data_IF_790527197237
#
_entry.id   IF_790527197237
#
_cell.length_a   1.000
_cell.length_b   1.000
_cell.length_c   1.000
_cell.angle_alpha   90.00
_cell.angle_beta   90.00
_cell.angle_gamma   90.00
#
_symmetry.space_group_name_H-M   'P 1'
#
loop_
_entity.id
_entity.type
_entity.pdbx_description
1 polymer ?
#
# COMPACT_ATOMS: atom_id res chain seq x y z
N UNK A 1 7.06 7.40 8.63
CA UNK A 1 8.04 6.21 7.87
C UNK A 1 8.41 6.04 6.75
N UNK A 2 9.25 6.65 5.72
CA UNK A 2 9.32 5.75 4.12
C UNK A 2 10.38 4.70 4.20
N UNK A 3 10.33 3.41 3.73
CA UNK A 3 10.32 2.44 3.41
C UNK A 3 10.61 1.75 1.60
N UNK A 4 12.15 1.38 1.37
CA UNK A 4 11.86 1.11 0.10
C UNK A 4 11.77 -0.35 0.22
N UNK A 5 10.68 -0.96 -1.25
CA UNK A 5 10.21 -1.73 -1.34
C UNK A 5 10.00 -2.30 -2.78
N UNK A 6 9.86 -3.72 -3.04
CA UNK A 6 9.79 -3.76 -4.41
C UNK A 6 8.55 -4.60 -4.42
N UNK A 7 7.58 -4.37 -5.66
CA UNK A 7 6.45 -4.78 -5.91
C UNK A 7 6.94 -6.12 -6.63
N UNK A 8 6.30 -7.26 -6.84
CA UNK A 8 6.55 -8.20 -7.85
C UNK A 8 5.50 -9.02 -8.68
N UNK A 9 5.50 -8.77 -9.82
CA UNK A 9 4.16 -9.06 -10.57
C UNK A 9 4.66 -9.91 -12.30
N UNK A 10 3.98 -10.72 -12.39
CA UNK A 10 4.13 -11.31 -14.05
C UNK A 10 5.74 -11.12 -14.49
N UNK A 11 6.29 -11.66 -13.82
CA UNK A 11 8.32 -11.64 -14.34
C UNK A 11 8.63 -10.56 -13.82
N UNK A 12 7.91 -9.54 -13.46
CA UNK A 12 8.47 -8.10 -13.49
C UNK A 12 8.85 -7.52 -12.00
N UNK A 13 9.61 -6.70 -11.79
CA UNK A 13 9.32 -5.78 -10.55
C UNK A 13 9.45 -4.68 -10.16
N UNK A 14 9.02 -3.88 -9.47
CA UNK A 14 8.60 -2.14 -9.65
C UNK A 14 9.69 -1.63 -8.40
N UNK A 15 10.13 -1.14 -7.91
CA UNK A 15 11.37 -0.78 -7.15
C UNK A 15 10.66 0.87 -6.49
N UNK A 16 10.19 0.92 -5.25
CA UNK A 16 9.60 2.25 -5.19
C UNK A 16 9.85 2.42 -3.62
N UNK A 17 9.21 3.40 -2.93
CA UNK A 17 9.70 4.25 -2.15
C UNK A 17 8.01 3.79 -1.18
N UNK A 18 7.77 3.19 0.21
CA UNK A 18 6.68 3.15 0.37
C UNK A 18 6.34 4.34 2.02
N UNK A 19 4.81 4.93 2.01
CA UNK A 19 4.98 5.58 2.77
C UNK A 19 4.19 4.51 4.39
N UNK A 20 5.14 4.18 5.42
CA UNK A 20 4.59 3.55 6.41
C UNK A 20 3.52 4.73 7.52
N UNK A 21 2.41 4.20 7.77
CA UNK A 21 1.35 5.77 8.33
C UNK A 21 0.30 4.47 8.86
N UNK A 22 0.95 4.66 10.21
CA UNK A 22 -0.51 3.66 11.21
C UNK A 22 -1.47 4.25 11.53
N UNK A 23 -2.09 5.76 10.90
CA UNK A 23 -3.05 6.52 10.80
C UNK A 23 -4.08 6.04 10.01
N UNK A 24 -3.40 5.35 8.56
CA UNK A 24 -4.30 4.78 7.30
C UNK A 24 -4.97 3.55 7.58
N UNK A 25 -5.84 3.44 6.79
CA UNK A 25 -7.00 1.96 6.84
C UNK A 25 -6.72 0.98 6.13
N UNK A 26 -5.60 1.50 5.43
CA UNK A 26 -5.94 -0.02 4.46
C UNK A 26 -4.48 0.37 3.50
N UNK A 27 -3.82 -0.79 2.67
CA UNK A 27 -3.04 -0.48 2.18
C UNK A 27 -3.08 0.02 0.56
N UNK A 28 -2.32 0.66 0.42
CA UNK A 28 -2.57 1.42 -0.94
C UNK A 28 -1.99 1.49 -1.46
N UNK A 29 -2.12 1.56 -3.13
CA UNK A 29 -1.09 2.28 -4.25
C UNK A 29 -1.67 3.57 -5.40
N UNK A 30 -0.88 4.66 -5.54
CA UNK A 30 -1.45 5.14 -6.04
C UNK A 30 -1.74 4.94 -7.89
N UNK A 31 -2.90 5.73 -8.08
CA UNK A 31 -3.80 5.28 -9.39
C UNK A 31 -2.75 5.19 -10.56
N UNK A 32 -2.24 6.71 -10.79
CA UNK A 32 -1.55 6.87 -11.98
C UNK A 32 -0.17 5.72 -11.88
N UNK A 33 0.81 5.58 -10.55
CA UNK A 33 1.75 4.89 -10.93
C UNK A 33 1.31 3.38 -11.00
N UNK A 34 0.42 3.16 -10.64
CA UNK A 34 -0.27 1.70 -11.42
C UNK A 34 -0.31 1.52 -12.61
N UNK A 35 -1.22 2.53 -13.01
CA UNK A 35 -1.16 2.51 -14.82
C UNK A 35 0.39 2.85 -15.32
N UNK A 36 1.32 3.90 -14.73
CA UNK A 36 2.40 3.48 -15.53
C UNK A 36 2.78 2.60 -15.36
N UNK A 37 3.34 1.69 -14.55
CA UNK A 37 3.71 0.45 -14.45
C UNK A 37 3.12 -0.65 -14.80
N UNK A 38 2.36 -0.86 -15.73
CA UNK A 38 0.78 -1.61 -16.23
C UNK A 38 0.59 -2.36 -14.87
N UNK A 39 0.31 -2.22 -13.81
CA UNK A 39 -0.68 -3.08 -12.84
C UNK A 39 -1.42 -3.62 -13.43
N UNK A 40 -2.03 -4.57 -13.50
CA UNK A 40 -3.37 -5.03 -13.59
C UNK A 40 -4.60 -4.65 -12.67
N UNK A 41 -5.21 -3.50 -13.00
CA UNK A 41 -6.07 -3.02 -11.53
C UNK A 41 -7.69 -3.82 -12.35
N UNK A 42 -8.02 -4.23 -11.16
CA UNK A 42 -9.48 -5.24 -10.93
C UNK A 42 -10.40 -4.28 -9.84
N UNK A 43 -11.79 -4.81 -10.74
CA UNK A 43 -12.80 -4.44 -10.06
C UNK A 43 -13.02 -4.77 -8.67
N UNK A 44 -13.25 -3.92 -7.27
CA UNK A 44 -13.87 -4.87 -6.31
C UNK A 44 -15.16 -4.96 -6.27
N UNK A 45 -15.97 -5.95 -6.07
CA UNK A 45 -16.67 -6.40 -6.17
C UNK A 45 -18.19 -5.68 -5.24
N UNK A 46 -17.73 -4.80 -4.36
CA UNK A 46 -18.00 -3.66 -3.17
C UNK A 46 -17.05 -2.44 -2.80
N UNK A 47 -17.74 -1.48 -2.98
CA UNK A 47 -16.77 -0.23 -2.83
C UNK A 47 -16.64 -0.34 -1.44
N UNK A 48 -15.35 0.77 -1.40
CA UNK A 48 -14.94 1.02 0.29
C UNK A 48 -14.75 2.08 0.37
N UNK A 49 -15.60 2.78 1.72
CA UNK A 49 -15.38 4.00 1.92
C UNK A 49 -14.36 3.99 2.83
N UNK A 50 -12.86 5.18 2.63
CA UNK A 50 -12.00 5.15 2.91
C UNK A 50 -12.19 6.61 3.79
N UNK A 51 -11.93 7.01 5.53
CA UNK A 51 -11.84 8.44 5.55
C UNK A 51 -10.60 8.16 6.09
N UNK A 52 -10.24 9.75 6.06
CA UNK A 52 -8.53 10.21 6.27
C UNK A 52 -8.88 10.02 8.22
N UNK A 53 -7.03 10.58 8.35
CA UNK A 53 -7.19 10.05 10.30
C UNK A 53 -8.33 11.38 10.89
N UNK A 54 -8.13 12.60 10.13
CA UNK A 54 -8.96 13.48 10.97
C UNK A 54 -10.50 13.40 10.85
N UNK A 55 -11.06 11.92 10.24
CA UNK A 55 -12.50 11.78 10.19
C UNK A 55 -13.08 12.18 8.19
N UNK A 56 -12.43 12.77 7.53
CA UNK A 56 -13.05 13.40 6.23
C UNK A 56 -12.73 12.24 5.39
N UNK A 57 -13.47 12.37 4.44
CA UNK A 57 -13.05 11.12 3.52
C UNK A 57 -12.16 11.85 2.30
N UNK A 58 -11.66 10.56 2.06
CA UNK A 58 -10.63 10.36 1.11
C UNK A 58 -10.95 11.47 -0.17
N UNK A 59 -10.08 12.37 -0.83
CA UNK A 59 -10.79 13.00 -2.10
C UNK A 59 -11.45 12.06 -3.02
N UNK A 60 -10.65 10.76 -3.35
CA UNK A 60 -11.59 10.19 -4.57
C UNK A 60 -13.06 9.59 -3.90
N UNK A 61 -13.09 9.46 -2.72
CA UNK A 61 -14.57 9.38 -2.08
C UNK A 61 -14.50 7.46 -1.69
N UNK A 62 -15.02 6.68 -2.61
CA UNK A 62 -14.98 5.66 -2.22
C UNK A 62 -14.22 4.89 -2.85
N UNK A 63 -13.33 4.00 -2.56
CA UNK A 63 -12.30 3.00 -3.47
C UNK A 63 -13.27 1.35 -3.82
N UNK A 64 -13.11 1.83 -5.46
CA UNK A 64 -13.50 0.60 -6.60
C UNK A 64 -12.49 -0.08 -6.55
N UNK A 65 -11.14 -0.02 -6.94
CA UNK A 65 -10.43 -0.98 -7.58
C UNK A 65 -9.24 -1.36 -6.48
N UNK A 66 -8.64 -2.17 -6.83
CA UNK A 66 -7.13 -3.00 -6.51
C UNK A 66 -6.38 -3.23 -7.38
N UNK A 67 -4.88 -3.80 -6.81
CA UNK A 67 -4.05 -4.62 -7.77
C UNK A 67 -3.86 -5.61 -6.76
N UNK A 68 -3.38 -6.63 -6.84
CA UNK A 68 -2.84 -7.64 -6.12
C UNK A 68 -1.47 -7.83 -6.67
N UNK A 69 -0.16 -7.71 -5.88
CA UNK A 69 0.84 -7.71 -6.13
C UNK A 69 1.67 -8.80 -5.06
N UNK A 70 3.13 -9.09 -5.45
CA UNK A 70 3.96 -9.50 -4.21
C UNK A 70 4.84 -8.90 -3.53
N UNK A 71 4.04 -8.25 -2.38
CA UNK A 71 5.15 -6.69 -1.54
C UNK A 71 6.29 -8.03 -1.17
N UNK A 72 7.36 -7.38 -1.48
CA UNK A 72 8.68 -7.75 -0.57
C UNK A 72 9.52 -6.22 0.12
N UNK A 73 9.83 -6.72 1.55
CA UNK A 73 10.21 -5.92 2.49
C UNK A 73 11.16 -6.21 2.70
N UNK A 74 12.64 -5.98 2.73
CA UNK A 74 13.53 -6.07 3.44
C UNK A 74 13.90 -7.71 3.55
N UNK A 75 13.69 -8.39 2.22
CA UNK A 75 13.90 -9.54 1.90
C UNK A 75 13.08 -10.76 1.88
N UNK A 76 11.80 -10.19 2.83
CA UNK A 76 9.95 -10.89 2.87
C UNK A 76 9.44 -10.30 2.05
N UNK A 77 8.73 -11.43 1.49
CA UNK A 77 7.58 -11.17 0.62
C UNK A 77 6.62 -12.13 0.92
N UNK A 78 5.30 -11.08 0.25
CA UNK A 78 4.31 -11.47 0.43
C UNK A 78 3.34 -11.13 -0.05
N UNK A 79 2.24 -11.91 -0.80
CA UNK A 79 1.36 -11.73 -1.43
C UNK A 79 0.29 -10.54 -0.90
N UNK A 80 0.42 -9.10 -1.68
CA UNK A 80 -0.88 -7.93 -0.53
C UNK A 80 -1.63 -7.60 -2.08
N UNK A 81 -2.67 -7.61 -1.50
CA UNK A 81 -4.13 -6.50 -2.35
C UNK A 81 -4.28 -5.15 -1.78
N UNK A 82 -3.62 -4.13 -2.83
CA UNK A 82 -3.35 -2.92 -2.49
C UNK A 82 -4.57 -1.97 -3.28
N UNK A 83 -5.30 -1.38 -1.95
CA UNK A 83 -6.32 -0.82 -2.67
C UNK A 83 -5.87 0.88 -3.54
N UNK A 84 -6.93 0.91 -4.84
CA UNK A 84 -6.01 1.64 -5.76
C UNK A 84 -6.72 3.03 -5.62
N UNK A 85 -5.88 4.06 -5.57
CA UNK A 85 -6.50 5.90 -4.85
C UNK A 85 -5.72 6.72 -5.82
N UNK A 86 -5.97 7.92 -5.34
CA UNK A 86 -5.28 9.04 -5.47
C UNK A 86 -4.42 9.36 -4.67
N UNK A 87 -2.69 9.32 -4.15
CA UNK A 87 -2.04 9.45 -3.29
C UNK A 87 -1.29 10.20 -3.58
N UNK A 88 -1.38 11.29 -4.04
CA UNK A 88 -0.81 12.37 -4.50
C UNK A 88 1.10 12.45 -4.60
N UNK A 89 1.42 12.72 -3.81
CA UNK A 89 2.88 12.61 -4.16
C UNK A 89 3.64 10.72 -3.53
N UNK A 90 2.62 10.04 -2.92
CA UNK A 90 3.13 9.02 -2.60
C UNK A 90 2.61 7.90 -3.35
N UNK A 91 3.48 6.92 -3.62
CA UNK A 91 3.33 5.84 -4.58
C UNK A 91 2.50 4.73 -3.84
N UNK A 92 3.35 4.26 -2.68
CA UNK A 92 2.41 2.78 -1.54
C UNK A 92 2.36 3.64 -0.24
N UNK A 93 1.14 3.02 0.42
CA UNK A 93 0.84 3.54 1.62
C UNK A 93 0.54 2.34 2.18
N UNK A 94 1.71 2.06 3.27
CA UNK A 94 1.29 0.96 3.84
C UNK A 94 0.57 1.11 5.14
N UNK A 95 -0.41 0.78 5.23
CA UNK A 95 -1.47 1.26 6.50
C UNK A 95 -1.45 0.53 7.63
N UNK A 96 -2.31 0.42 8.87
CA UNK A 96 -2.44 -0.27 9.80
C UNK A 96 -2.28 -1.65 9.88
N UNK A 97 -3.21 -2.13 8.57
CA UNK A 97 -3.40 -3.74 8.77
C UNK A 97 -1.99 -3.96 8.03
N UNK A 98 -1.24 -3.21 7.07
CA UNK A 98 0.17 -4.04 6.95
C UNK A 98 1.42 -4.13 8.38
N UNK A 99 1.26 -2.72 8.78
CA UNK A 99 1.53 -3.03 10.25
C UNK A 99 1.50 -3.81 11.15
N UNK A 100 0.36 -4.75 11.59
CA UNK A 100 -0.07 -5.69 11.99
C UNK A 100 0.51 -6.87 11.68
N UNK A 101 0.57 -7.28 10.47
CA UNK A 101 1.60 -8.78 9.92
C UNK A 101 2.70 -8.51 10.26
N UNK A 102 2.99 -6.86 10.25
CA UNK A 102 4.93 -7.32 10.20
C UNK A 102 5.38 -6.96 11.03
N UNK A 103 4.07 -6.88 12.26
CA UNK A 103 4.53 -7.08 13.99
C UNK A 103 4.90 -8.24 14.18
N UNK A 104 6.14 -8.51 14.52
CA UNK A 104 7.01 -8.25 15.69
C UNK A 104 8.17 -8.07 14.75
N UNK A 105 8.19 -7.72 13.76
CA UNK A 105 9.24 -7.50 12.84
C UNK A 105 9.78 -6.30 12.65
N UNK A 106 9.13 -5.83 13.52
CA UNK A 106 9.31 -3.97 13.58
C UNK A 106 9.63 -3.51 14.58
N UNK A 107 10.84 -2.85 15.16
CA UNK A 107 11.36 -2.39 16.21
C UNK A 107 10.80 -0.68 16.55
N UNK A 108 9.49 -0.71 17.29
CA UNK A 108 8.94 0.23 17.01
C UNK A 108 9.37 1.55 17.99
N UNK A 109 10.19 1.09 19.12
CA UNK A 109 11.17 2.29 19.98
C UNK A 109 12.16 3.25 18.91
N UNK A 110 12.80 2.24 18.01
CA UNK A 110 13.80 2.50 16.91
C UNK A 110 13.47 2.84 15.55
N UNK A 111 12.35 2.63 15.40
CA UNK A 111 11.86 2.23 14.03
C UNK A 111 12.53 1.54 13.16
N UNK A 112 13.04 -0.18 13.53
CA UNK A 112 13.61 -0.65 12.54
C UNK A 112 13.06 -1.79 12.47
N UNK A 113 13.23 -2.66 11.14
CA UNK A 113 13.20 -4.02 11.25
C UNK A 113 13.86 -4.70 12.33
N UNK A 114 13.62 -5.80 12.78
CA UNK A 114 13.98 -6.50 13.80
C UNK A 114 14.85 -7.97 12.45
#
# INVERSE_FOLDING_TARGET
MLLPVTLHMNGRKVETIALVDSGATGIFIDRVFAKEHNFRIRNLWKEIAVMNVDGTKNQDGSIREYVTANLEVKGRQKDTQFLVTALGTQKVILGYPWLVEANPKINWREQKFS
#
